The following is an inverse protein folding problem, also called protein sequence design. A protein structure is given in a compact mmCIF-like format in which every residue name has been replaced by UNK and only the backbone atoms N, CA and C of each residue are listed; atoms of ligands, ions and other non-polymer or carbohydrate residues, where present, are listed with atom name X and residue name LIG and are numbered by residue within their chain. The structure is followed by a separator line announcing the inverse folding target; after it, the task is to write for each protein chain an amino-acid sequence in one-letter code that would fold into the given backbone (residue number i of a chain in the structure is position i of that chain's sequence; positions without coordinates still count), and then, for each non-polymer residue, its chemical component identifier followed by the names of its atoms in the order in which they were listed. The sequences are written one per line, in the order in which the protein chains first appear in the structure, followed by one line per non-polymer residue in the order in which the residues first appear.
data_IF_956008803555
#
_entry.id   IF_956008803555
#
_cell.length_a   1.000
_cell.length_b   1.000
_cell.length_c   1.000
_cell.angle_alpha   90.00
_cell.angle_beta   90.00
_cell.angle_gamma   90.00
#
_symmetry.space_group_name_H-M   'P 1'
#
loop_
_entity.id
_entity.type
_entity.pdbx_description
1 polymer ?
#
# COMPACT_ATOMS: atom_id res chain seq x y z
N UNK A 1 17.59 4.92 30.75
CA UNK A 1 18.53 4.78 29.34
C UNK A 1 17.70 4.96 28.28
N UNK A 2 17.98 5.90 27.39
CA UNK A 2 17.42 6.32 26.13
C UNK A 2 18.01 5.67 25.39
N UNK A 3 17.10 4.44 24.54
CA UNK A 3 17.21 3.66 23.65
C UNK A 3 17.42 5.42 22.53
N UNK A 4 18.39 5.12 22.38
CA UNK A 4 19.34 5.84 20.86
C UNK A 4 18.40 5.21 19.88
N UNK A 5 17.19 6.25 19.18
CA UNK A 5 16.36 5.53 18.29
C UNK A 5 17.43 4.97 17.15
N UNK A 6 17.32 4.11 17.06
CA UNK A 6 17.87 3.13 15.70
C UNK A 6 17.36 3.69 14.26
N UNK A 7 18.29 3.64 13.33
CA UNK A 7 17.91 4.37 12.26
C UNK A 7 16.57 3.22 11.55
N UNK A 8 16.17 2.61 12.10
CA UNK A 8 15.58 1.11 11.42
C UNK A 8 13.71 1.87 11.94
N UNK A 9 13.84 2.42 12.59
CA UNK A 9 12.67 2.64 13.45
C UNK A 9 12.27 4.40 13.36
N UNK A 10 10.71 4.48 13.15
CA UNK A 10 9.94 5.58 12.56
C UNK A 10 8.90 6.00 14.02
N UNK A 11 9.02 6.97 13.75
CA UNK A 11 8.08 7.94 15.16
C UNK A 11 7.21 8.15 14.27
N UNK A 12 6.07 8.38 13.63
CA UNK A 12 5.21 8.50 13.06
C UNK A 12 3.90 7.47 13.07
N UNK A 13 3.90 6.42 14.03
CA UNK A 13 2.74 5.61 14.23
C UNK A 13 2.17 5.57 14.91
N UNK A 14 1.21 5.06 14.95
CA UNK A 14 -0.06 5.20 16.47
C UNK A 14 0.44 4.18 17.47
N UNK A 15 1.92 4.01 17.93
CA UNK A 15 2.20 2.80 18.71
C UNK A 15 3.52 3.11 18.80
N UNK A 16 3.93 3.76 20.26
CA UNK A 16 5.64 4.35 20.82
C UNK A 16 6.58 2.60 20.18
N UNK A 17 7.91 2.90 20.58
CA UNK A 17 8.30 1.80 19.66
C UNK A 17 8.72 1.06 20.61
N UNK A 18 8.90 1.28 21.76
CA UNK A 18 9.36 0.34 23.15
C UNK A 18 7.56 -0.17 22.86
N UNK A 19 6.79 0.02 23.04
CA UNK A 19 5.31 -0.89 22.99
C UNK A 19 5.36 -2.25 22.03
N UNK A 20 6.17 -1.68 19.99
CA UNK A 20 6.34 -2.50 19.33
C UNK A 20 7.59 -3.54 19.24
N UNK A 21 8.49 -3.32 19.78
CA UNK A 21 9.60 -3.92 20.63
C UNK A 21 9.00 -4.93 21.76
N UNK A 22 8.67 -4.55 22.68
CA UNK A 22 8.44 -5.35 23.71
C UNK A 22 7.03 -6.16 23.53
N UNK A 23 6.06 -6.22 22.49
CA UNK A 23 5.02 -6.67 21.75
C UNK A 23 5.45 -7.83 21.09
N UNK A 24 6.58 -7.24 20.13
CA UNK A 24 7.31 -8.24 19.15
C UNK A 24 7.89 -9.18 20.22
N UNK A 25 8.48 -8.99 20.94
CA UNK A 25 10.03 -9.82 22.05
C UNK A 25 8.89 -11.02 23.16
N UNK A 26 8.04 -10.16 23.32
CA UNK A 26 7.09 -11.04 24.56
C UNK A 26 5.92 -12.17 23.87
N UNK A 27 5.64 -11.66 22.42
CA UNK A 27 4.74 -12.43 21.05
C UNK A 27 3.12 -11.67 22.18
N UNK A 28 3.36 -11.15 22.52
CA UNK A 28 2.35 -9.70 22.98
C UNK A 28 1.74 -9.08 21.94
N UNK A 29 0.34 -9.54 21.17
CA UNK A 29 0.47 -8.46 20.12
C UNK A 29 -1.11 -7.58 20.37
N UNK A 30 -1.68 -7.58 21.89
CA UNK A 30 -3.03 -7.19 22.43
C UNK A 30 -2.90 -5.58 22.22
N UNK A 31 -1.54 -5.20 22.03
CA UNK A 31 -1.69 -2.93 21.94
C UNK A 31 -2.10 -2.94 20.27
N UNK A 32 -1.75 -3.92 19.58
CA UNK A 32 -1.77 -3.62 17.79
C UNK A 32 -3.02 -3.34 17.37
N UNK A 33 -2.89 -2.72 16.54
CA UNK A 33 -4.30 -2.95 15.19
C UNK A 33 -4.79 -4.64 15.00
N UNK A 34 -5.94 -4.90 15.53
CA UNK A 34 -6.76 -5.99 15.52
C UNK A 34 -6.50 -7.03 14.50
N UNK A 35 -6.20 -6.68 12.95
CA UNK A 35 -5.83 -7.44 11.98
C UNK A 35 -3.90 -7.84 12.32
N UNK A 36 -3.53 -6.51 11.85
CA UNK A 36 -2.10 -6.47 12.04
C UNK A 36 -1.73 -7.70 13.41
N UNK A 37 -2.44 -7.67 14.68
CA UNK A 37 -2.20 -8.05 15.82
C UNK A 37 -2.30 -9.64 15.51
N UNK A 38 -3.63 -9.87 15.12
CA UNK A 38 -3.96 -11.19 14.76
C UNK A 38 -2.84 -12.14 13.37
N UNK A 39 -2.40 -10.90 12.55
CA UNK A 39 -1.45 -11.96 11.53
C UNK A 39 0.16 -11.64 12.03
N UNK A 40 0.55 -11.09 13.12
CA UNK A 40 1.87 -11.00 13.61
C UNK A 40 2.62 -12.16 13.60
N UNK A 41 1.39 -12.98 14.53
CA UNK A 41 2.43 -14.39 14.97
C UNK A 41 2.47 -15.45 13.77
N UNK A 42 1.21 -15.55 13.02
CA UNK A 42 1.56 -15.94 11.69
C UNK A 42 2.76 -15.49 11.26
N UNK A 43 2.78 -14.69 10.93
CA UNK A 43 4.31 -13.87 9.71
C UNK A 43 5.12 -14.33 10.67
N UNK A 44 5.83 -14.15 12.25
CA UNK A 44 6.28 -14.71 12.58
C UNK A 44 6.95 -15.94 12.48
N UNK A 45 6.22 -16.78 12.46
CA UNK A 45 5.83 -18.49 12.48
C UNK A 45 6.51 -18.70 10.98
N UNK A 46 5.67 -18.15 10.11
CA UNK A 46 6.53 -18.42 8.37
C UNK A 46 7.84 -18.13 8.44
N UNK A 47 8.18 -16.81 8.82
CA UNK A 47 9.58 -16.89 8.29
C UNK A 47 10.37 -17.85 9.76
N UNK A 48 10.21 -17.81 10.57
CA UNK A 48 10.75 -18.95 11.17
C UNK A 48 11.27 -20.29 10.35
N UNK A 49 9.92 -20.98 9.79
CA UNK A 49 9.64 -21.86 8.87
C UNK A 49 10.23 -22.48 8.08
N UNK A 50 10.55 -20.48 6.77
CA UNK A 50 10.45 -20.10 5.51
C UNK A 50 12.17 -19.92 5.23
N UNK A 51 12.72 -18.96 5.97
CA UNK A 51 13.75 -18.50 6.13
C UNK A 51 13.37 -17.18 5.20
N UNK A 52 12.54 -16.98 4.76
CA UNK A 52 12.41 -15.86 3.59
C UNK A 52 11.43 -14.65 4.05
N UNK A 53 11.88 -13.46 4.30
CA UNK A 53 11.51 -12.19 4.70
C UNK A 53 10.57 -11.77 4.19
N UNK A 54 10.25 -12.22 2.96
CA UNK A 54 9.28 -11.18 1.74
C UNK A 54 7.59 -11.73 2.38
N UNK A 55 8.14 -12.92 2.69
CA UNK A 55 6.92 -13.41 3.68
C UNK A 55 5.84 -12.85 4.55
N UNK A 56 7.22 -12.21 5.30
CA UNK A 56 6.29 -11.11 6.28
C UNK A 56 5.44 -9.93 5.74
N UNK A 57 6.37 -9.11 5.21
CA UNK A 57 5.98 -8.15 4.56
C UNK A 57 4.89 -8.73 3.71
N UNK A 58 4.25 -9.57 3.04
CA UNK A 58 3.14 -10.15 2.60
C UNK A 58 1.82 -10.09 3.81
N UNK A 59 2.28 -10.93 4.58
CA UNK A 59 1.21 -11.27 6.11
C UNK A 59 0.72 -9.74 6.49
N UNK A 60 2.10 -9.15 6.82
CA UNK A 60 1.82 -7.59 7.65
C UNK A 60 0.98 -6.53 6.91
N UNK A 61 1.42 -6.70 5.44
CA UNK A 61 0.99 -5.44 4.94
C UNK A 61 -0.66 -5.79 4.55
N UNK A 62 -0.98 -6.93 4.10
CA UNK A 62 -2.14 -7.13 4.09
C UNK A 62 -3.25 -6.84 5.32
N UNK A 63 -2.76 -7.34 6.11
CA UNK A 63 -3.29 -7.07 7.55
C UNK A 63 -3.80 -5.57 7.76
N UNK A 64 -1.89 -5.00 8.09
CA UNK A 64 -2.53 -3.21 7.79
C UNK A 64 -3.33 -2.58 6.96
N UNK A 65 -2.95 -3.31 5.63
CA UNK A 65 -4.24 -2.04 4.67
C UNK A 65 -5.67 -3.14 5.36
N UNK A 66 -6.00 -4.09 5.61
CA UNK A 66 -7.37 -4.37 6.16
C UNK A 66 -7.90 -3.48 7.35
N UNK A 67 -6.76 -3.17 8.69
CA UNK A 67 -7.08 -2.20 9.56
C UNK A 67 -7.07 -1.03 9.28
N UNK A 68 -6.12 -0.77 8.07
CA UNK A 68 -6.90 0.82 7.43
C UNK A 68 -7.46 0.56 6.93
N UNK A 69 -8.43 -0.15 6.24
CA UNK A 69 -9.72 -0.16 6.15
C UNK A 69 -11.09 0.03 6.82
N UNK A 70 -11.08 -1.04 7.64
CA UNK A 70 -11.93 -1.45 8.95
C UNK A 70 -11.74 0.47 9.46
N UNK A 71 -10.40 0.95 9.85
CA UNK A 71 -10.52 2.67 10.75
C UNK A 71 -11.70 3.47 9.53
N UNK A 72 -11.25 3.20 8.49
CA UNK A 72 -11.46 4.18 7.48
C UNK A 72 -13.58 4.04 7.67
N UNK A 73 -13.60 3.10 7.31
CA UNK A 73 -15.14 2.79 7.23
C UNK A 73 -16.15 3.31 8.47
N UNK A 74 -15.21 3.02 9.84
CA UNK A 74 -16.22 3.37 11.17
C UNK A 74 -15.46 4.80 11.03
N UNK A 75 -14.83 5.91 10.62
CA UNK A 75 -14.33 6.98 10.53
C UNK A 75 -15.36 7.92 10.60
N UNK A 76 -16.62 7.93 9.63
CA UNK A 76 -17.46 8.52 9.38
C UNK A 76 -16.66 9.58 7.76
N UNK A 77 -15.29 9.44 7.31
CA UNK A 77 -15.19 10.18 6.04
C UNK A 77 -15.08 8.69 4.61
N UNK A 78 -16.41 9.26 3.95
CA UNK A 78 -16.22 8.40 2.85
C UNK A 78 -14.55 8.59 1.85
N UNK A 79 -14.37 9.40 2.06
CA UNK A 79 -13.05 9.72 0.94
C UNK A 79 -11.94 9.13 1.80
N UNK A 80 -12.21 8.66 2.99
CA UNK A 80 -10.64 7.57 3.85
C UNK A 80 -10.99 6.36 3.54
N UNK A 81 -12.33 5.78 3.41
CA UNK A 81 -12.75 4.44 2.81
C UNK A 81 -12.11 4.71 1.21
N UNK A 82 -12.46 5.34 0.71
CA UNK A 82 -12.34 5.41 -1.22
C UNK A 82 -10.83 5.28 -1.03
N UNK A 83 -9.67 5.93 -0.45
CA UNK A 83 -8.71 5.80 -0.66
C UNK A 83 -7.94 4.82 0.22
N UNK A 84 -8.48 4.32 1.17
CA UNK A 84 -8.32 2.88 1.20
C UNK A 84 -8.10 2.05 0.45
N UNK A 85 -9.29 1.78 -0.33
CA UNK A 85 -9.58 1.15 -0.81
C UNK A 85 -9.03 1.15 -2.57
N UNK A 86 -8.48 2.18 -3.04
CA UNK A 86 -7.63 2.25 -4.58
C UNK A 86 -5.98 2.07 -3.51
N UNK A 87 -5.68 1.99 -2.52
CA UNK A 87 -4.37 1.42 -1.99
C UNK A 87 -4.55 0.00 -2.01
N UNK A 88 -5.80 -0.18 -1.44
CA UNK A 88 -5.82 -2.15 -2.05
C UNK A 88 -5.75 -2.43 -3.53
N UNK A 89 -6.83 -2.02 -4.17
CA UNK A 89 -6.50 -2.38 -5.54
C UNK A 89 -5.40 -2.37 -6.41
N UNK A 90 -4.60 -0.84 -6.28
CA UNK A 90 -3.12 -0.54 -6.70
C UNK A 90 -2.31 -1.86 -5.95
N UNK A 91 -2.11 -1.80 -4.94
CA UNK A 91 -0.93 -3.05 -4.02
C UNK A 91 -1.31 -3.87 -4.79
N UNK A 92 -2.45 -4.37 -4.94
CA UNK A 92 -2.76 -6.07 -5.66
C UNK A 92 -2.77 -6.13 -6.97
N UNK A 93 -2.93 -5.15 -7.46
CA UNK A 93 -2.61 -5.20 -8.90
C UNK A 93 -1.15 -5.21 -9.57
N UNK A 94 -0.77 -4.16 -9.12
CA UNK A 94 1.10 -4.06 -9.03
C UNK A 94 1.35 -5.58 -8.27
N UNK A 95 0.99 -6.14 -7.26
CA UNK A 95 1.81 -7.39 -6.61
C UNK A 95 1.27 -8.47 -8.02
N UNK A 96 0.34 -8.52 -8.51
CA UNK A 96 -0.18 -9.98 -9.30
C UNK A 96 0.81 -9.66 -10.87
N UNK A 97 1.26 -8.33 -11.10
CA UNK A 97 1.92 -8.20 -12.57
C UNK A 97 3.40 -8.48 -12.34
N UNK A 98 3.97 -8.20 -10.73
CA UNK A 98 5.63 -8.33 -10.32
C UNK A 98 5.50 -9.69 -10.04
N UNK A 99 4.44 -10.34 -8.99
CA UNK A 99 4.31 -11.80 -8.75
C UNK A 99 3.99 -13.00 -10.44
N UNK A 100 3.64 -12.43 -11.44
CA UNK A 100 3.51 -12.89 -12.75
C UNK A 100 4.85 -13.11 -13.75
N UNK A 101 5.40 -11.94 -13.14
CA UNK A 101 7.10 -11.82 -13.97
C UNK A 101 8.04 -12.92 -12.84
N UNK A 102 8.07 -13.19 -11.94
CA UNK A 102 8.51 -14.00 -10.95
C UNK A 102 8.06 -15.42 -10.56
N UNK A 103 6.79 -16.02 -11.39
CA UNK A 103 6.53 -17.13 -12.12
C UNK A 103 6.04 -17.72 -11.06
N UNK A 104 5.07 -16.53 -10.03
CA UNK A 104 4.08 -16.80 -8.91
C UNK A 104 2.74 -17.48 -9.69
N UNK A 105 2.51 -18.39 -8.44
CA UNK A 105 0.84 -19.16 -9.08
C UNK A 105 -0.12 -18.59 -7.82
N UNK A 106 -1.41 -19.02 -8.72
CA UNK A 106 -2.74 -18.23 -7.79
C UNK A 106 -2.88 -17.94 -6.40
N UNK A 107 -2.36 -19.70 -6.36
CA UNK A 107 -2.34 -19.59 -4.37
C UNK A 107 -1.40 -18.67 -3.75
N UNK A 108 -0.49 -18.35 -3.97
CA UNK A 108 0.72 -17.39 -3.73
C UNK A 108 -0.58 -16.27 -3.22
N UNK A 109 -1.17 -15.57 -4.68
CA UNK A 109 -1.78 -14.10 -4.64
C UNK A 109 -3.25 -14.56 -3.48
N UNK A 110 -3.39 -15.66 -3.48
CA UNK A 110 -4.82 -15.63 -2.45
C UNK A 110 -4.17 -15.17 -1.39
N UNK A 111 -3.08 -15.69 -0.67
CA UNK A 111 -2.72 -16.01 0.76
C UNK A 111 -2.11 -13.94 0.87
N UNK A 112 -1.22 -13.43 -0.33
CA UNK A 112 -0.27 -12.01 -0.25
C UNK A 112 -1.48 -11.06 -0.28
N UNK A 113 -2.77 -11.32 -0.82
CA UNK A 113 -3.75 -9.88 -1.29
C UNK A 113 -4.99 -9.67 -0.55
N UNK A 114 -4.87 -8.46 -0.62
CA UNK A 114 -5.61 -7.79 0.09
C UNK A 114 -7.17 -7.79 -0.01
N UNK A 115 -8.38 -7.46 0.99
CA UNK A 115 -9.19 -7.74 -0.02
C UNK A 115 -10.19 -6.59 0.80
N UNK A 116 -11.33 -6.14 0.05
CA UNK A 116 -12.12 -5.08 0.53
C UNK A 116 -11.68 -3.28 -0.38
N UNK A 117 -10.98 -3.80 -1.65
CA UNK A 117 -10.75 -2.49 -2.52
C UNK A 117 -12.15 -2.81 -3.26
N UNK A 118 -12.05 -1.97 -4.88
CA UNK A 118 -13.35 -2.17 -5.26
C UNK A 118 -13.28 -3.09 -6.54
N UNK A 119 -12.19 -3.96 -6.60
CA UNK A 119 -11.56 -5.19 -7.28
C UNK A 119 -12.02 -6.21 -6.25
N UNK A 120 -13.05 -7.44 -6.86
CA UNK A 120 -12.87 -8.48 -6.69
C UNK A 120 -11.54 -9.25 -6.32
N UNK A 121 -10.48 -9.83 -5.47
CA UNK A 121 -9.45 -10.45 -5.40
C UNK A 121 -9.80 -11.47 -6.11
N UNK A 122 -10.47 -12.26 -6.05
CA UNK A 122 -10.77 -13.86 -7.12
C UNK A 122 -10.69 -13.63 -8.25
N UNK A 123 -11.39 -12.02 -8.83
CA UNK A 123 -11.67 -12.26 -10.43
C UNK A 123 -9.97 -11.18 -10.70
N UNK A 124 -9.53 -10.03 -10.29
CA UNK A 124 -8.16 -10.24 -10.07
C UNK A 124 -7.05 -11.23 -10.53
N UNK A 125 -7.17 -11.84 -9.86
CA UNK A 125 -6.28 -13.39 -9.88
C UNK A 125 -6.99 -14.07 -11.36
N UNK A 126 -7.81 -14.14 -11.43
CA UNK A 126 -8.11 -14.48 -12.81
C UNK A 126 -7.72 -13.92 -13.74
N UNK A 127 -8.04 -12.97 -13.59
CA UNK A 127 -8.12 -12.21 -15.39
C UNK A 127 -6.82 -11.63 -15.23
N UNK A 128 -5.56 -11.64 -14.47
CA UNK A 128 -4.29 -11.09 -14.54
C UNK A 128 -3.61 -11.73 -15.35
N UNK A 129 -3.54 -13.52 -14.57
CA UNK A 129 -2.73 -14.56 -14.19
C UNK A 129 -2.89 -15.10 -15.86
N UNK A 130 -4.21 -15.38 -16.24
CA UNK A 130 -4.78 -16.45 -17.22
C UNK A 130 -5.30 -15.56 -18.48
N UNK A 131 -5.92 -14.25 -18.60
CA UNK A 131 -6.36 -14.11 -19.58
C UNK A 131 -5.76 -12.69 -20.58
N UNK A 132 -6.28 -12.67 -21.44
CA UNK A 132 -5.66 -11.86 -22.55
C UNK A 132 -6.19 -9.86 -22.02
N UNK A 133 -5.52 -8.95 -22.57
CA UNK A 133 -4.99 -7.66 -22.03
C UNK A 133 -6.42 -7.01 -22.13
N UNK A 134 -7.60 -7.78 -23.06
CA UNK A 134 -8.53 -7.19 -23.47
C UNK A 134 -9.24 -6.82 -22.32
N UNK A 135 -9.64 -8.31 -22.01
CA UNK A 135 -10.45 -8.90 -20.34
C UNK A 135 -10.53 -7.70 -19.03
N UNK A 136 -8.70 -7.49 -18.69
CA UNK A 136 -8.55 -6.31 -18.43
C UNK A 136 -9.10 -5.33 -18.07
N UNK A 137 -8.91 -5.19 -19.27
CA UNK A 137 -10.00 -3.74 -19.60
C UNK A 137 -11.19 -3.33 -19.46
N UNK A 138 -11.90 -4.50 -19.59
CA UNK A 138 -12.94 -4.64 -19.46
C UNK A 138 -13.25 -4.87 -17.60
N UNK A 139 -12.53 -5.33 -17.08
CA UNK A 139 -12.61 -5.43 -15.78
C UNK A 139 -12.49 -4.48 -15.10
N UNK A 140 -11.69 -3.34 -15.66
CA UNK A 140 -11.14 -1.87 -15.71
C UNK A 140 -11.98 -1.28 -15.46
N UNK A 141 -13.10 -0.86 -16.48
CA UNK A 141 -13.89 -0.31 -17.11
C UNK A 141 -15.39 -0.30 -16.56
N UNK A 142 -15.22 -1.44 -15.62
CA UNK A 142 -16.69 -1.72 -15.09
C UNK A 142 -16.59 -1.15 -13.25
N UNK A 143 -15.33 -0.30 -13.34
CA UNK A 143 -15.11 -0.36 -12.06
C UNK A 143 -15.14 1.01 -11.91
N UNK A 144 -14.60 1.68 -10.75
CA UNK A 144 -14.48 3.23 -10.48
C UNK A 144 -13.40 3.64 -11.41
N UNK A 145 -12.47 2.79 -11.78
CA UNK A 145 -11.59 3.28 -12.57
C UNK A 145 -11.37 3.07 -14.21
N UNK A 146 -13.02 3.12 -14.50
CA UNK A 146 -13.48 3.03 -16.02
C UNK A 146 -12.44 4.45 -16.82
N UNK A 147 -12.19 5.69 -16.32
CA UNK A 147 -12.20 6.67 -16.43
C UNK A 147 -10.49 6.78 -16.56
N UNK A 148 -9.89 6.01 -15.46
CA UNK A 148 -8.44 6.67 -14.96
C UNK A 148 -7.37 5.80 -15.89
N UNK A 149 -7.52 5.09 -16.99
CA UNK A 149 -6.61 4.89 -18.13
C UNK A 149 -5.37 4.31 -17.12
N UNK A 150 -5.96 3.10 -16.80
CA UNK A 150 -4.74 2.17 -15.68
C UNK A 150 -4.30 1.33 -16.84
N UNK A 151 -2.63 1.76 -17.06
CA UNK A 151 -1.83 1.15 -17.81
C UNK A 151 -1.38 -0.10 -16.94
N UNK A 152 -1.79 -1.26 -17.67
CA UNK A 152 -1.43 -2.69 -16.95
C UNK A 152 -0.37 -3.83 -17.62
N UNK A 153 0.41 -3.04 -18.76
CA UNK A 153 1.48 -3.74 -19.56
C UNK A 153 2.55 -3.67 -18.54
N UNK A 154 2.94 -3.25 -17.65
CA UNK A 154 4.35 -3.19 -17.05
C UNK A 154 3.77 -2.68 -15.93
N UNK A 155 3.97 -3.02 -14.45
CA UNK A 155 4.40 -2.66 -12.87
C UNK A 155 4.70 -1.17 -12.52
N UNK A 156 5.37 -0.77 -12.99
CA UNK A 156 5.66 0.71 -13.36
C UNK A 156 4.75 2.00 -13.67
N UNK A 157 4.48 1.14 -15.27
CA UNK A 157 3.48 1.68 -16.10
C UNK A 157 1.95 1.80 -14.86
N UNK A 158 1.79 0.66 -13.94
CA UNK A 158 0.71 0.81 -13.71
C UNK A 158 0.62 1.15 -11.99
N UNK A 159 1.47 1.75 -11.95
CA UNK A 159 1.92 2.73 -10.67
C UNK A 159 1.85 3.93 -11.09
N UNK A 160 2.30 4.42 -12.28
CA UNK A 160 1.99 5.40 -12.25
C UNK A 160 0.85 6.11 -12.91
N UNK A 161 0.04 5.17 -13.38
CA UNK A 161 -1.03 5.34 -13.76
C UNK A 161 -1.95 5.06 -12.57
N UNK A 162 -2.25 4.43 -11.67
CA UNK A 162 -2.61 4.63 -9.76
C UNK A 162 -2.33 5.61 -9.38
N UNK A 163 -0.92 6.41 -9.72
CA UNK A 163 -0.54 7.70 -9.00
C UNK A 163 -1.03 9.13 -9.74
N UNK A 164 -1.56 9.08 -10.92
CA UNK A 164 -1.83 9.92 -11.53
C UNK A 164 -3.93 10.06 -11.18
N UNK A 165 -4.58 8.93 -11.06
CA UNK A 165 -5.54 8.93 -9.95
C UNK A 165 -5.93 9.10 -8.85
N UNK A 166 -4.67 9.40 -8.20
CA UNK A 166 -4.65 9.28 -7.13
C UNK A 166 -4.46 10.90 -6.57
N UNK A 167 -3.93 11.48 -7.21
CA UNK A 167 -3.53 13.14 -7.95
C UNK A 167 -4.47 13.70 -8.25
N UNK A 168 -5.49 13.06 -8.87
CA UNK A 168 -6.94 13.90 -9.43
C UNK A 168 -7.61 13.29 -7.97
N UNK A 169 -8.04 12.69 -7.32
CA UNK A 169 -8.33 12.44 -6.13
C UNK A 169 -8.14 13.45 -5.44
N UNK A 170 -7.33 13.81 -5.44
CA UNK A 170 -6.68 14.83 -4.04
C UNK A 170 -6.69 15.96 -4.43
N UNK A 171 -6.56 16.28 -5.68
CA UNK A 171 -6.96 17.58 -6.37
C UNK A 171 -8.28 17.86 -6.52
N UNK A 172 -9.18 17.04 -6.52
CA UNK A 172 -10.88 17.65 -6.43
C UNK A 172 -10.40 17.33 -4.66
N UNK A 173 -10.39 16.97 -3.68
CA UNK A 173 -10.58 17.30 -2.42
C UNK A 173 -10.23 18.43 -2.33
N UNK A 174 -8.84 19.22 -2.50
CA UNK A 174 -8.11 20.28 -2.51
C UNK A 174 -8.99 21.49 -3.16
N UNK A 175 -10.28 21.44 -3.87
CA UNK A 175 -11.16 22.26 -4.43
C UNK A 175 -12.44 22.18 -3.58
N UNK A 176 -12.96 21.61 -2.96
CA UNK A 176 -13.65 21.84 -1.55
C UNK A 176 -13.31 22.99 -0.76
N UNK A 177 -14.15 23.85 -0.23
CA UNK A 177 -14.52 25.20 0.48
C UNK A 177 -14.17 24.18 1.60
N UNK A 178 -14.63 23.56 2.68
CA UNK A 178 -14.97 22.40 3.37
C UNK A 178 -14.89 20.88 3.37
N UNK A 179 -15.00 20.53 4.92
CA UNK A 179 -15.08 18.63 5.16
C UNK A 179 -13.75 17.94 5.17
N UNK A 180 -13.92 16.73 5.79
CA UNK A 180 -12.50 16.42 6.31
C UNK A 180 -11.19 15.81 5.47
N UNK A 181 -11.75 16.00 3.56
CA UNK A 181 -11.55 15.16 2.01
C UNK A 181 -10.36 16.52 2.28
N UNK A 182 -10.64 17.70 2.65
CA UNK A 182 -9.62 19.12 1.98
C UNK A 182 -8.83 18.61 3.26
N UNK A 183 -8.60 18.47 4.62
CA UNK A 183 -7.65 18.07 5.76
C UNK A 183 -6.60 16.83 5.42
N UNK A 184 -7.53 15.93 4.65
CA UNK A 184 -7.09 14.63 4.30
C UNK A 184 -6.28 14.65 3.01
N UNK A 185 -6.43 15.49 2.30
CA UNK A 185 -5.75 15.58 0.79
C UNK A 185 -4.71 16.57 1.04
N UNK A 186 -4.95 17.65 2.12
CA UNK A 186 -3.51 18.02 2.77
C UNK A 186 -2.78 17.35 2.93
N UNK A 187 -3.02 16.44 3.82
CA UNK A 187 -2.05 15.81 4.81
C UNK A 187 -1.04 14.73 3.51
N UNK A 188 -1.61 14.40 2.58
CA UNK A 188 -1.82 13.45 1.58
C UNK A 188 -0.77 14.49 0.93
N UNK A 189 -0.99 15.70 0.36
CA UNK A 189 0.14 16.25 -0.33
C UNK A 189 1.43 16.43 0.42
N UNK A 190 1.48 16.96 1.99
CA UNK A 190 2.37 16.89 2.34
C UNK A 190 3.00 16.22 2.69
N UNK A 191 2.92 14.53 2.80
CA UNK A 191 3.24 13.91 3.33
C UNK A 191 3.99 12.62 1.96
N UNK A 192 3.88 13.50 0.54
CA UNK A 192 4.13 13.37 -0.72
C UNK A 192 5.47 14.12 -0.67
N UNK A 193 5.30 15.75 -0.60
CA UNK A 193 6.56 16.34 -0.51
C UNK A 193 7.70 16.17 0.83
N UNK A 194 7.29 15.78 1.76
CA UNK A 194 8.42 15.14 2.81
C UNK A 194 9.22 14.11 2.20
N UNK A 195 8.13 12.98 1.20
CA UNK A 195 8.99 12.26 0.92
C UNK A 195 9.65 12.05 -0.19
N UNK A 196 9.71 13.22 -1.60
CA UNK A 196 10.08 13.74 -2.36
C UNK A 196 11.45 14.17 -2.21
N UNK A 197 11.31 15.22 -0.90
CA UNK A 197 12.54 16.05 -0.43
C UNK A 197 13.52 14.75 0.22
N UNK A 198 12.91 13.63 0.85
CA UNK A 198 14.07 13.07 1.54
C UNK A 198 14.57 12.17 -0.17
N UNK A 199 14.34 11.70 -0.91
CA UNK A 199 14.58 11.22 -2.44
C UNK A 199 15.68 11.71 -2.83
N UNK A 200 14.91 13.22 -2.93
CA UNK A 200 16.56 14.20 -3.47
C UNK A 200 17.15 14.23 -2.56
N UNK A 201 17.21 14.71 -1.52
CA UNK A 201 18.51 14.42 -0.05
C UNK A 201 19.32 13.55 -0.26
N UNK A 202 18.52 12.40 -0.45
CA UNK A 202 19.31 11.03 -0.32
C UNK A 202 20.14 10.87 -1.32
N UNK A 203 19.18 11.16 -2.65
CA UNK A 203 19.84 10.58 -4.04
C UNK A 203 20.96 11.91 -4.35
N UNK A 204 20.81 12.97 -4.30
CA UNK A 204 21.73 14.24 -4.27
C UNK A 204 22.95 13.65 -3.28
N UNK A 205 22.95 13.28 -2.09
CA UNK A 205 24.34 12.80 -1.20
C UNK A 205 24.97 11.58 -2.03
N UNK A 206 24.27 10.88 -2.83
CA UNK A 206 24.98 9.39 -3.45
C UNK A 206 25.63 9.99 -5.21
N UNK A 207 25.46 11.23 -5.48
CA UNK A 207 25.84 11.82 -6.55
C UNK A 207 25.58 12.30 -7.28
N UNK A 208 23.70 11.15 -7.64
CA UNK A 208 23.30 11.70 -9.07
C UNK A 208 23.11 12.53 -9.69
N UNK A 209 23.42 12.29 -10.92
CA UNK A 209 22.75 13.98 -11.50
C UNK A 209 21.09 14.29 -11.31
N UNK A 210 20.53 15.28 -11.68
CA UNK A 210 19.43 15.86 -11.50
C UNK A 210 18.73 14.95 -12.28
N UNK A 211 19.54 15.08 -13.49
CA UNK A 211 18.14 14.13 -14.21
C UNK A 211 17.57 12.68 -14.03
N UNK A 212 18.23 11.75 -13.40
CA UNK A 212 18.41 10.55 -13.02
C UNK A 212 17.42 11.10 -11.45
N UNK A 213 17.26 11.92 -10.84
CA UNK A 213 16.49 12.03 -9.97
C UNK A 213 15.22 12.92 -10.16
N UNK A 214 15.03 13.10 -11.04
CA UNK A 214 13.44 13.82 -11.90
C UNK A 214 12.86 12.87 -11.95
N UNK A 215 13.44 11.76 -12.96
CA UNK A 215 12.61 10.43 -12.78
C UNK A 215 12.24 9.64 -11.98
N UNK A 216 12.47 9.95 -11.05
CA UNK A 216 12.13 8.92 -9.83
C UNK A 216 10.99 9.85 -8.76
N UNK A 217 10.95 11.06 -9.03
CA UNK A 217 10.03 12.04 -8.63
C UNK A 217 8.71 12.14 -9.08
#
# INVERSE_FOLDING_TARGET
MALQTDARYFTIGTLPIETVILGVQNRDFSSFPPCLGGKTGEAMDSLAATGDPQVIDFILDAACLSDMLFTAENCGCPFLSQWVKWKIDSSNLIAILRGKRMGKVASFFERVLTDGGYLQKAELIETLLFSEHEEVKQLLGRSVYADANIDTSEPVACEKSFQAWRESMITDALQLVYGPQVIVGYLMRKTDELRKARVIVALKGRGLPSENIQKVL
#
